data_IF_875156815701
#
_entry.id   IF_875156815701
#
_cell.length_a   1.000
_cell.length_b   1.000
_cell.length_c   1.000
_cell.angle_alpha   90.00
_cell.angle_beta   90.00
_cell.angle_gamma   90.00
#
_symmetry.space_group_name_H-M   'P 1'
#
loop_
_entity.id
_entity.type
_entity.pdbx_description
1 polymer ?
#
# COMPACT_ATOMS: atom_id res chain seq x y z
N UNK A 1 -8.70 -23.30 -8.88
CA UNK A 1 -7.89 -22.39 -9.52
C UNK A 1 -6.39 -22.67 -8.32
N UNK A 2 -5.61 -22.86 -9.02
CA UNK A 2 -4.80 -23.54 -8.29
C UNK A 2 -4.06 -22.66 -6.90
N UNK A 3 -4.00 -23.57 -5.90
CA UNK A 3 -3.40 -22.53 -4.99
C UNK A 3 -2.26 -21.83 -5.00
N UNK A 4 -1.23 -22.34 -6.02
CA UNK A 4 -0.10 -21.98 -5.82
C UNK A 4 -0.44 -20.60 -7.31
N UNK A 5 -0.85 -20.47 -7.73
CA UNK A 5 -1.14 -19.03 -8.58
C UNK A 5 -2.03 -17.93 -7.27
N UNK A 6 -2.36 -18.17 -6.73
CA UNK A 6 -3.34 -17.26 -5.96
C UNK A 6 -2.28 -17.01 -5.29
N UNK A 7 -1.41 -17.98 -4.63
CA UNK A 7 -0.34 -17.44 -3.21
C UNK A 7 0.56 -16.24 -4.34
N UNK A 8 1.30 -16.28 -5.59
CA UNK A 8 2.13 -15.73 -6.54
C UNK A 8 1.50 -14.55 -6.29
N UNK A 9 0.14 -14.43 -6.84
CA UNK A 9 -0.83 -12.98 -7.10
C UNK A 9 -0.82 -11.88 -5.43
N UNK A 10 -1.46 -13.09 -4.49
CA UNK A 10 -1.15 -12.65 -3.05
C UNK A 10 0.44 -11.92 -2.92
N UNK A 11 1.38 -12.39 -2.85
CA UNK A 11 2.68 -12.32 -2.50
C UNK A 11 3.21 -11.31 -3.78
N UNK A 12 2.64 -10.78 -4.71
CA UNK A 12 2.69 -9.65 -5.69
C UNK A 12 2.06 -8.57 -5.21
N UNK A 13 1.08 -8.63 -4.98
CA UNK A 13 -0.22 -7.74 -4.04
C UNK A 13 0.65 -7.24 -2.59
N UNK A 14 0.94 -8.35 -1.88
CA UNK A 14 1.80 -7.71 -0.85
C UNK A 14 2.92 -6.86 -1.01
N UNK A 15 3.86 -7.14 -1.99
CA UNK A 15 5.05 -6.41 -2.74
C UNK A 15 4.71 -4.72 -2.95
N UNK A 16 3.35 -4.81 -3.78
CA UNK A 16 2.92 -3.53 -4.07
C UNK A 16 2.89 -2.63 -3.06
N UNK A 17 1.75 -3.30 -2.11
CA UNK A 17 1.28 -2.69 -0.75
C UNK A 17 2.77 -2.05 -0.10
N UNK A 18 3.27 -2.83 0.57
CA UNK A 18 4.80 -2.37 0.67
C UNK A 18 5.74 -1.50 -0.14
N UNK A 19 5.31 -1.43 -1.10
CA UNK A 19 6.16 -0.24 -1.77
C UNK A 19 5.28 0.98 -2.04
N UNK A 20 4.11 1.02 -2.16
CA UNK A 20 3.23 2.01 -1.80
C UNK A 20 2.95 2.73 -0.50
N UNK A 21 2.91 2.02 0.59
CA UNK A 21 2.83 2.63 1.75
C UNK A 21 4.15 2.98 2.01
N UNK A 22 5.59 2.46 1.87
CA UNK A 22 6.38 3.43 2.46
C UNK A 22 6.94 4.51 1.31
N UNK A 23 6.46 4.67 0.09
CA UNK A 23 6.70 6.22 -0.36
C UNK A 23 5.76 6.74 0.00
N UNK A 24 4.57 6.31 0.54
CA UNK A 24 3.65 7.64 1.01
C UNK A 24 4.23 8.24 2.13
N UNK A 25 5.24 6.87 3.02
CA UNK A 25 5.63 7.60 4.11
C UNK A 25 6.49 8.21 4.15
N UNK A 26 7.55 8.20 2.92
CA UNK A 26 8.21 8.80 2.66
C UNK A 26 8.05 10.33 2.17
N UNK A 27 7.26 10.02 1.22
CA UNK A 27 6.47 10.82 0.33
C UNK A 27 5.30 11.44 0.54
N UNK A 28 4.35 11.56 1.20
CA UNK A 28 2.79 11.44 1.11
C UNK A 28 1.97 12.61 0.30
N UNK A 29 2.92 13.55 -0.04
CA UNK A 29 2.00 14.89 -0.45
C UNK A 29 2.56 14.71 -2.25
N UNK A 30 3.84 13.93 -2.40
CA UNK A 30 4.41 13.78 -3.92
C UNK A 30 3.48 12.28 -4.27
N UNK A 31 3.36 11.66 -3.44
CA UNK A 31 2.56 10.30 -3.91
C UNK A 31 1.27 10.83 -3.88
N UNK A 32 0.46 11.33 -3.06
CA UNK A 32 -0.97 11.78 -2.98
C UNK A 32 -1.01 12.62 -4.66
N UNK A 33 -0.24 13.00 -4.98
CA UNK A 33 -0.50 13.97 -6.06
C UNK A 33 -0.13 13.56 -7.00
N UNK A 34 0.38 12.36 -7.64
CA UNK A 34 1.08 11.41 -8.59
C UNK A 34 -0.34 10.70 -8.94
N UNK A 35 -1.32 10.51 -7.70
CA UNK A 35 -2.45 10.29 -8.20
C UNK A 35 -3.52 10.58 -8.32
N UNK A 36 -3.73 11.91 -8.23
CA UNK A 36 -4.67 13.19 -8.55
C UNK A 36 -5.57 12.84 -9.81
N UNK A 37 -4.26 12.28 -10.57
CA UNK A 37 -5.59 12.22 -12.20
C UNK A 37 -6.28 10.41 -11.77
N UNK A 38 -6.56 10.40 -10.86
CA UNK A 38 -7.32 8.87 -10.52
C UNK A 38 -9.02 9.12 -10.42
N UNK A 39 -9.80 8.65 -10.10
CA UNK A 39 -11.17 8.33 -10.04
C UNK A 39 -11.12 9.62 -8.63
N UNK A 40 -13.00 10.00 -9.28
CA UNK A 40 -13.31 10.77 -7.77
C UNK A 40 -12.61 10.62 -6.53
N UNK A 41 -13.31 9.62 -6.02
CA UNK A 41 -12.80 8.98 -4.44
C UNK A 41 -11.50 8.86 -4.21
N UNK A 42 -10.45 8.41 -5.39
CA UNK A 42 -9.34 8.64 -5.16
C UNK A 42 -8.52 9.77 -4.63
N UNK A 43 -9.24 11.07 -5.58
CA UNK A 43 -8.79 12.32 -5.84
C UNK A 43 -9.27 13.32 -4.44
N UNK A 44 -10.77 12.90 -3.85
CA UNK A 44 -10.85 13.72 -2.66
C UNK A 44 -10.34 12.73 -1.26
N UNK A 45 -9.93 11.22 -1.61
CA UNK A 45 -8.78 10.84 -0.75
C UNK A 45 -7.07 11.16 -0.24
N UNK A 46 -6.93 11.66 -1.46
CA UNK A 46 -5.67 12.19 -1.69
C UNK A 46 -5.49 13.73 -1.76
N UNK A 47 -6.53 14.56 -1.73
CA UNK A 47 -7.10 15.81 -0.87
C UNK A 47 -6.89 15.78 0.62
N UNK A 48 -7.26 15.28 1.09
CA UNK A 48 -7.30 15.30 2.86
C UNK A 48 -5.84 14.33 3.42
N UNK A 49 -5.32 13.62 2.59
CA UNK A 49 -4.20 13.28 2.86
C UNK A 49 -3.44 14.20 2.56
N UNK A 50 -3.36 15.08 1.70
CA UNK A 50 -2.59 16.54 1.26
C UNK A 50 -2.42 17.42 2.46
N UNK A 51 -3.86 17.55 3.16
CA UNK A 51 -4.27 18.27 3.80
C UNK A 51 -3.40 18.02 4.94
N UNK A 52 -3.57 16.85 5.49
CA UNK A 52 -3.27 16.03 6.81
C UNK A 52 -1.99 15.18 7.09
N UNK A 53 -0.89 15.53 6.50
CA UNK A 53 0.54 15.00 5.98
C UNK A 53 0.50 13.78 6.93
N UNK A 54 -0.03 13.69 8.63
CA UNK A 54 0.26 13.18 9.41
C UNK A 54 -0.74 11.93 10.10
N UNK A 55 -1.82 12.03 9.31
CA UNK A 55 -2.75 11.39 9.49
C UNK A 55 -2.63 10.15 7.91
N UNK A 56 -2.05 11.30 6.73
CA UNK A 56 -1.55 9.97 5.70
C UNK A 56 -0.53 9.20 5.91
N UNK A 57 0.73 9.72 6.89
CA UNK A 57 1.94 9.01 7.58
C UNK A 57 0.98 7.21 7.74
N UNK A 58 0.18 7.84 9.11
CA UNK A 58 -0.25 6.80 9.45
C UNK A 58 -1.32 5.41 8.46
N UNK A 59 -2.03 6.39 7.27
CA UNK A 59 -2.54 5.37 6.19
C UNK A 59 -1.49 4.62 6.08
N UNK A 60 -0.35 5.25 5.32
CA UNK A 60 0.02 4.40 5.01
C UNK A 60 1.25 3.63 5.74
N UNK A 61 1.60 3.76 6.41
CA UNK A 61 1.85 3.02 8.12
C UNK A 61 1.27 1.75 7.85
N UNK A 62 -0.23 1.57 7.95
CA UNK A 62 -0.80 0.58 8.08
C UNK A 62 -0.95 -0.25 6.41
N UNK A 63 -0.78 0.56 5.73
CA UNK A 63 -0.85 -0.08 4.24
C UNK A 63 0.59 -0.94 4.07
N UNK A 64 1.69 -0.19 4.53
CA UNK A 64 3.01 -1.42 4.45
C UNK A 64 2.68 -2.36 5.49
N UNK A 65 2.22 -1.89 6.86
CA UNK A 65 1.90 -3.57 7.49
C UNK A 65 1.23 -4.65 7.20
N UNK A 66 0.31 -3.89 6.34
CA UNK A 66 -0.97 -4.96 5.90
C UNK A 66 0.08 -5.70 4.67
N UNK A 67 0.58 -5.25 4.03
CA UNK A 67 1.36 -5.72 2.42
C UNK A 67 2.72 -6.81 3.52
N UNK A 68 2.80 -5.87 4.35
CA UNK A 68 4.23 -7.43 5.42
C UNK A 68 3.31 -8.36 5.46
N UNK A 69 2.34 -8.30 6.48
CA UNK A 69 1.65 -9.25 6.98
C UNK A 69 1.00 -10.21 5.59
N UNK A 70 0.55 -9.74 4.71
CA UNK A 70 0.24 -10.37 3.47
C UNK A 70 1.57 -11.47 3.16
N UNK A 71 2.51 -10.73 3.07
CA UNK A 71 3.83 -11.65 2.49
C UNK A 71 4.49 -12.53 3.56
N UNK A 72 4.27 -12.21 3.99
CA UNK A 72 5.01 -12.85 5.52
C UNK A 72 3.54 -14.05 5.48
N UNK A 73 2.57 -14.06 5.38
CA UNK A 73 1.58 -15.46 5.40
C UNK A 73 2.27 -16.24 4.38
N UNK A 74 2.50 -15.30 2.94
CA UNK A 74 2.24 -15.89 1.50
C UNK A 74 4.24 -16.83 1.97
N UNK A 75 5.17 -15.90 2.64
CA UNK A 75 6.27 -16.90 2.87
C UNK A 75 6.33 -17.77 4.20
N UNK A 76 6.18 -18.83 3.83
CA UNK A 76 6.45 -19.75 5.47
C UNK A 76 7.60 -19.73 5.70
N UNK A 77 7.77 -19.51 6.87
CA UNK A 77 9.66 -19.76 7.41
C UNK A 77 10.60 -21.02 6.51
N UNK A 78 10.98 -20.58 6.13
CA UNK A 78 12.05 -22.15 6.16
C UNK A 78 12.47 -22.49 7.47
N UNK A 79 11.81 -23.70 8.34
CA UNK A 79 12.71 -24.05 9.16
C UNK A 79 13.49 -25.09 9.03
#
# INVERSE_FOLDING_TARGET
MNNLIVRRILQLGGLFLIGDGVMGLLKPRWHSLLWHLGPELLRAATEELAEHPKTARSIYLAEAAIGIAVASLQTPEVE
#
